data_IF_344894740911
#
_entry.id   IF_344894740911
#
_cell.length_a   1.000
_cell.length_b   1.000
_cell.length_c   1.000
_cell.angle_alpha   90.00
_cell.angle_beta   90.00
_cell.angle_gamma   90.00
#
_symmetry.space_group_name_H-M   'P 1'
#
loop_
_entity.id
_entity.type
_entity.pdbx_description
1 polymer ?
#
# COMPACT_ATOMS: atom_id res chain seq x y z
N UNK A 1 -29.80 -11.35 9.96
CA UNK A 1 -30.15 -10.25 9.66
C UNK A 1 -31.42 -10.30 9.35
N UNK A 2 -32.50 -9.74 9.96
CA UNK A 2 -33.88 -9.67 9.25
C UNK A 2 -33.79 -8.67 8.24
N UNK A 3 -34.92 -8.51 7.34
CA UNK A 3 -35.47 -7.15 6.71
C UNK A 3 -35.29 -6.14 7.23
N UNK A 4 -36.03 -5.87 8.49
CA UNK A 4 -36.38 -4.73 9.06
C UNK A 4 -34.87 -4.28 9.43
N UNK A 5 -33.99 -5.02 9.88
CA UNK A 5 -32.41 -4.33 10.92
C UNK A 5 -31.54 -3.80 9.61
N UNK A 6 -31.79 -4.22 8.30
CA UNK A 6 -31.37 -4.42 6.65
C UNK A 6 -31.73 -2.92 6.75
N UNK A 7 -32.94 -2.30 6.92
CA UNK A 7 -33.70 -1.31 6.44
C UNK A 7 -32.96 -0.41 7.54
N UNK A 8 -32.98 -0.33 9.00
CA UNK A 8 -32.55 0.41 9.92
C UNK A 8 -31.09 0.88 9.35
N UNK A 9 -30.61 -0.14 9.32
CA UNK A 9 -28.87 0.12 9.04
C UNK A 9 -28.90 0.95 8.00
N UNK A 10 -29.54 0.63 7.29
CA UNK A 10 -29.16 1.57 6.17
C UNK A 10 -29.89 2.53 5.84
N UNK A 11 -30.36 3.13 6.66
CA UNK A 11 -31.45 4.44 6.79
C UNK A 11 -30.25 5.15 7.77
N UNK A 12 -29.70 4.57 9.09
CA UNK A 12 -28.83 5.38 9.32
C UNK A 12 -27.68 5.24 9.11
N UNK A 13 -27.16 4.92 7.82
CA UNK A 13 -26.32 4.99 7.05
C UNK A 13 -26.22 6.20 5.57
N UNK A 14 -27.36 5.99 5.15
CA UNK A 14 -27.95 6.98 4.10
C UNK A 14 -28.03 8.58 4.86
N UNK A 15 -28.71 8.79 6.21
CA UNK A 15 -28.66 9.82 7.06
C UNK A 15 -27.25 10.44 7.23
N UNK A 16 -26.81 9.52 7.77
CA UNK A 16 -24.94 10.08 8.56
C UNK A 16 -24.24 10.77 6.67
N UNK A 17 -24.61 10.05 5.48
CA UNK A 17 -24.15 10.43 4.47
C UNK A 17 -24.46 11.14 3.89
N UNK A 18 -26.09 11.68 4.17
CA UNK A 18 -26.44 12.84 3.77
C UNK A 18 -26.05 14.35 4.44
N UNK A 19 -25.92 13.85 5.73
CA UNK A 19 -25.30 14.77 6.18
C UNK A 19 -23.94 15.57 6.15
N UNK A 20 -22.98 14.50 5.90
CA UNK A 20 -21.87 14.68 5.45
C UNK A 20 -21.43 15.67 4.00
N UNK A 21 -22.47 15.47 3.23
CA UNK A 21 -22.42 15.87 1.16
C UNK A 21 -23.74 17.07 1.35
N UNK A 22 -24.25 17.05 2.70
CA UNK A 22 -25.23 18.63 2.75
C UNK A 22 -26.57 18.29 1.78
N UNK A 23 -26.07 17.19 1.27
CA UNK A 23 -27.42 16.93 0.41
C UNK A 23 -27.13 15.49 -0.21
N UNK A 24 -28.97 15.03 -0.68
CA UNK A 24 -28.70 13.25 -0.75
C UNK A 24 -27.06 13.02 -1.27
N UNK A 25 -26.94 12.20 -0.58
CA UNK A 25 -25.45 11.07 -1.22
C UNK A 25 -25.62 10.07 -2.45
N UNK A 26 -24.61 10.78 -3.48
CA UNK A 26 -24.33 9.75 -4.63
C UNK A 26 -24.18 8.37 -4.23
N UNK A 27 -23.98 7.74 -3.02
CA UNK A 27 -23.87 6.55 -2.49
C UNK A 27 -25.02 5.77 -2.42
N UNK A 28 -26.35 6.52 -2.09
CA UNK A 28 -26.92 5.98 -1.48
C UNK A 28 -28.28 6.21 -2.18
N UNK A 29 -29.21 5.82 -2.77
CA UNK A 29 -30.51 5.98 -3.40
C UNK A 29 -31.57 6.54 -2.76
N UNK A 30 -32.22 7.07 -3.74
CA UNK A 30 -33.21 7.78 -2.32
C UNK A 30 -34.60 6.41 -2.17
N UNK A 31 -34.63 6.24 -2.99
CA UNK A 31 -35.67 4.80 -2.11
C UNK A 31 -34.29 3.53 -1.98
N UNK A 32 -34.55 3.27 -0.47
CA UNK A 32 -33.85 1.95 -0.46
C UNK A 32 -34.07 0.53 -1.52
N UNK A 33 -33.12 0.01 -1.24
CA UNK A 33 -33.10 -1.90 -2.05
C UNK A 33 -33.85 -2.35 -1.10
N UNK A 34 -34.71 -3.14 -1.90
CA UNK A 34 -35.79 -4.53 -1.73
C UNK A 34 -34.83 -5.57 -0.60
N UNK A 35 -34.51 -5.01 0.92
CA UNK A 35 -33.98 -6.40 1.63
C UNK A 35 -35.26 -7.64 1.82
N UNK A 36 -34.18 -8.49 1.68
CA UNK A 36 -34.51 -9.95 2.28
C UNK A 36 -34.51 -10.39 3.61
N UNK A 37 -35.05 -11.07 4.08
CA UNK A 37 -34.63 -12.24 5.39
C UNK A 37 -33.30 -13.45 4.69
N UNK A 38 -32.39 -13.19 5.17
CA UNK A 38 -31.58 -14.82 5.19
C UNK A 38 -31.67 -16.29 4.92
N UNK A 39 -32.50 -16.08 5.89
CA UNK A 39 -33.71 -17.56 5.58
C UNK A 39 -34.44 -17.62 4.34
N UNK A 40 -34.82 -17.12 3.42
CA UNK A 40 -35.21 -17.07 2.44
C UNK A 40 -34.57 -17.26 1.22
N UNK A 41 -33.28 -16.93 1.26
CA UNK A 41 -32.38 -16.10 0.11
C UNK A 41 -31.76 -18.06 -0.35
N UNK A 42 -31.93 -19.10 0.37
CA UNK A 42 -31.41 -20.59 0.73
C UNK A 42 -32.18 -21.41 -0.75
N UNK A 43 -33.20 -20.82 -0.76
CA UNK A 43 -34.13 -21.41 -1.88
C UNK A 43 -34.09 -20.87 -3.19
N UNK A 44 -33.09 -19.46 -3.30
CA UNK A 44 -32.96 -18.52 -4.40
C UNK A 44 -31.66 -18.80 -5.10
N UNK A 45 -30.84 -19.46 -4.40
CA UNK A 45 -29.18 -19.03 -4.65
C UNK A 45 -29.22 -20.47 -5.61
N UNK A 46 -29.69 -21.32 -5.87
CA UNK A 46 -29.52 -22.39 -7.44
C UNK A 46 -29.95 -21.79 -8.29
N UNK A 47 -31.08 -20.63 -8.72
CA UNK A 47 -31.07 -20.03 -10.09
C UNK A 47 -30.68 -18.51 -10.57
N UNK A 48 -30.20 -18.06 -9.38
CA UNK A 48 -29.92 -16.79 -10.07
C UNK A 48 -27.85 -16.70 -10.78
N UNK A 49 -27.58 -17.04 -10.30
CA UNK A 49 -25.75 -17.65 -10.29
C UNK A 49 -25.83 -16.90 -12.07
N UNK A 50 -26.07 -15.80 -12.75
CA UNK A 50 -25.76 -15.16 -13.28
C UNK A 50 -25.33 -13.79 -13.27
N UNK A 51 -24.49 -12.42 -13.24
CA UNK A 51 -24.39 -11.32 -13.10
C UNK A 51 -24.43 -10.23 -12.10
N UNK A 52 -23.65 -10.21 -11.36
CA UNK A 52 -23.10 -9.93 -9.88
C UNK A 52 -21.97 -10.10 -9.55
N UNK A 53 -21.00 -10.01 -10.37
CA UNK A 53 -19.48 -10.47 -10.31
C UNK A 53 -18.35 -9.47 -9.12
N UNK A 54 -18.78 -9.50 -7.85
CA UNK A 54 -18.09 -9.17 -7.18
C UNK A 54 -16.68 -9.34 -7.26
N UNK A 55 -15.92 -8.86 -8.09
CA UNK A 55 -14.28 -8.81 -8.51
C UNK A 55 -13.54 -8.96 -7.23
N UNK A 56 -13.36 -10.39 -6.98
CA UNK A 56 -12.26 -9.89 -5.47
C UNK A 56 -11.28 -9.32 -5.38
N UNK A 57 -10.93 -8.67 -4.53
CA UNK A 57 -10.17 -7.11 -4.07
C UNK A 57 -8.99 -7.55 -4.45
N UNK A 58 -7.67 -7.28 -4.92
CA UNK A 58 -6.81 -7.82 -5.69
C UNK A 58 -5.60 -6.99 -6.09
N UNK A 59 -4.13 -6.80 -5.68
CA UNK A 59 -3.35 -6.21 -5.70
C UNK A 59 -3.02 -5.38 -7.65
N UNK A 60 -3.93 -6.47 -8.55
CA UNK A 60 -3.88 -5.64 -9.76
C UNK A 60 -5.25 -4.91 -9.79
N UNK A 61 -6.31 -5.41 -9.35
CA UNK A 61 -7.57 -4.37 -9.31
C UNK A 61 -6.89 -2.92 -8.46
N UNK A 62 -6.05 -2.92 -7.54
CA UNK A 62 -5.60 -1.86 -6.80
C UNK A 62 -4.63 -0.69 -8.04
N UNK A 63 -3.83 -1.86 -8.48
CA UNK A 63 -3.30 -1.15 -9.67
C UNK A 63 -4.14 -0.58 -10.84
N UNK A 64 -4.91 -1.32 -11.61
CA UNK A 64 -5.81 -0.45 -12.54
C UNK A 64 -6.31 0.96 -11.96
N UNK A 65 -6.69 0.57 -10.44
CA UNK A 65 -7.16 1.88 -9.61
C UNK A 65 -6.63 2.80 -9.86
N UNK A 66 -5.34 2.95 -9.39
CA UNK A 66 -4.10 3.91 -9.87
C UNK A 66 -4.09 4.25 -10.81
N UNK A 67 -3.71 3.51 -12.13
CA UNK A 67 -3.90 4.22 -13.69
C UNK A 67 -4.81 4.87 -13.70
N UNK A 68 -6.10 4.71 -13.70
CA UNK A 68 -7.44 5.68 -14.02
C UNK A 68 -7.60 6.81 -12.66
N UNK A 69 -6.66 7.06 -11.93
CA UNK A 69 -7.05 7.77 -10.47
C UNK A 69 -6.43 8.68 -10.88
N UNK A 70 -6.94 10.04 -10.66
CA UNK A 70 -7.86 11.73 -11.03
C UNK A 70 -7.68 12.46 -9.92
N UNK A 71 -7.77 11.79 -8.53
CA UNK A 71 -7.89 12.62 -7.32
C UNK A 71 -7.09 13.55 -6.78
N UNK A 72 -5.92 13.47 -7.28
CA UNK A 72 -5.00 14.70 -6.97
C UNK A 72 -4.32 15.60 -8.01
N UNK A 73 -3.39 16.76 -7.87
CA UNK A 73 -3.11 17.61 -8.95
C UNK A 73 -2.19 16.64 -9.24
N UNK A 74 -1.52 15.55 -9.00
CA UNK A 74 -0.47 14.90 -9.37
C UNK A 74 -0.67 14.49 -10.93
N UNK A 75 -2.12 14.05 -11.19
CA UNK A 75 -2.23 13.05 -12.47
C UNK A 75 -1.87 13.75 -13.61
N UNK A 76 -1.87 15.22 -13.63
CA UNK A 76 -2.05 15.99 -14.78
C UNK A 76 -0.47 16.35 -15.15
N UNK A 77 0.53 16.01 -14.89
CA UNK A 77 1.75 15.86 -15.17
C UNK A 77 2.62 14.67 -14.79
N UNK A 78 1.86 13.35 -14.40
CA UNK A 78 2.39 12.05 -14.90
C UNK A 78 2.48 11.20 -16.29
N UNK A 79 3.31 10.68 -16.52
CA UNK A 79 3.52 9.91 -18.01
C UNK A 79 3.01 8.56 -17.71
N UNK A 80 3.33 7.87 -16.65
CA UNK A 80 2.70 6.60 -16.07
C UNK A 80 2.41 6.86 -14.57
N UNK A 81 1.36 6.40 -13.71
CA UNK A 81 1.73 5.79 -12.73
C UNK A 81 2.19 4.86 -12.18
N UNK A 82 2.66 4.93 -11.12
CA UNK A 82 3.38 3.51 -10.39
C UNK A 82 3.01 2.92 -9.06
N UNK A 83 2.24 1.91 -9.76
CA UNK A 83 1.44 1.53 -8.21
C UNK A 83 2.05 1.01 -7.37
N UNK A 84 3.30 0.51 -7.78
CA UNK A 84 4.48 -0.52 -7.11
C UNK A 84 4.65 -1.86 -7.93
N UNK A 85 5.79 -2.54 -7.16
CA UNK A 85 6.30 -3.94 -7.66
C UNK A 85 6.48 -4.98 -6.76
N UNK A 86 6.96 -6.13 -7.06
CA UNK A 86 6.74 -7.42 -6.44
C UNK A 86 6.15 -8.72 -6.37
N UNK A 87 6.42 -9.30 -5.46
CA UNK A 87 5.97 -10.43 -5.28
C UNK A 87 4.33 -10.77 -4.39
N UNK A 88 3.74 -11.25 -4.87
CA UNK A 88 1.91 -10.68 -4.40
C UNK A 88 1.92 -11.15 -2.97
N UNK A 89 2.42 -12.43 -2.25
CA UNK A 89 2.52 -12.68 -0.72
C UNK A 89 4.23 -12.30 -0.56
N UNK A 90 4.17 -10.58 -0.17
CA UNK A 90 5.70 -10.51 0.48
C UNK A 90 6.04 -10.86 1.65
N UNK A 91 7.41 -10.89 2.14
CA UNK A 91 7.40 -11.29 3.88
C UNK A 91 7.63 -9.34 4.18
N UNK A 92 8.37 -8.48 3.25
CA UNK A 92 8.70 -7.61 3.03
C UNK A 92 7.88 -6.62 2.31
N UNK A 93 7.21 -5.17 2.88
CA UNK A 93 6.95 -4.32 1.99
C UNK A 93 7.75 -3.02 2.34
N UNK A 94 8.05 -2.54 1.20
CA UNK A 94 8.86 -1.39 1.26
C UNK A 94 8.92 0.02 1.10
N UNK A 95 8.70 0.80 1.30
CA UNK A 95 7.78 2.40 1.30
C UNK A 95 8.55 3.37 0.76
N UNK A 96 8.54 4.18 -0.40
CA UNK A 96 9.60 5.06 -0.53
C UNK A 96 8.34 6.43 -0.18
N UNK A 97 8.96 7.63 -1.30
CA UNK A 97 7.88 9.17 -1.38
C UNK A 97 7.69 8.38 -2.31
N UNK A 98 7.53 8.60 -3.39
CA UNK A 98 7.27 8.91 -4.60
C UNK A 98 7.94 8.49 -6.03
N UNK A 99 7.59 8.89 -7.33
CA UNK A 99 8.28 8.26 -8.08
C UNK A 99 8.88 9.58 -8.28
N UNK A 100 10.71 9.22 -9.24
CA UNK A 100 11.42 9.97 -10.00
C UNK A 100 10.95 9.84 -11.53
N UNK A 101 11.95 10.72 -11.97
CA UNK A 101 11.64 10.65 -13.78
C UNK A 101 12.07 9.79 -14.17
N UNK A 102 12.64 8.47 -13.89
CA UNK A 102 13.23 7.43 -14.51
C UNK A 102 11.55 6.07 -13.87
N UNK A 103 11.00 6.56 -13.43
CA UNK A 103 9.97 5.92 -12.54
C UNK A 103 8.47 6.47 -13.36
N UNK A 104 8.59 7.41 -13.26
CA UNK A 104 7.59 8.01 -14.20
C UNK A 104 7.53 7.40 -15.73
N UNK A 105 8.69 7.42 -16.35
CA UNK A 105 9.10 7.03 -17.76
C UNK A 105 8.77 5.60 -17.52
N UNK A 106 9.02 5.04 -16.91
CA UNK A 106 8.60 3.08 -17.15
C UNK A 106 7.27 2.73 -15.91
N UNK A 107 6.79 3.81 -15.55
CA UNK A 107 5.64 3.06 -14.40
C UNK A 107 6.29 2.27 -13.41
N UNK A 108 7.93 1.93 -13.01
CA UNK A 108 8.33 0.86 -12.27
C UNK A 108 8.64 1.45 -11.09
N UNK A 109 8.59 1.17 -9.53
CA UNK A 109 9.12 1.42 -8.90
C UNK A 109 10.50 1.64 -8.66
N UNK A 110 11.25 2.53 -8.09
CA UNK A 110 12.99 2.42 -7.90
C UNK A 110 13.73 1.85 -8.74
N UNK A 111 13.99 2.70 -9.77
CA UNK A 111 14.54 2.10 -11.09
C UNK A 111 15.68 2.86 -11.81
N UNK A 112 15.85 4.13 -10.94
CA UNK A 112 16.80 5.21 -11.28
C UNK A 112 18.25 4.74 -10.14
N UNK A 113 18.70 5.64 -10.23
CA UNK A 113 19.60 5.51 -9.42
C UNK A 113 19.82 5.10 -7.73
N UNK A 114 18.88 6.16 -7.13
CA UNK A 114 18.31 5.68 -5.58
C UNK A 114 18.16 4.06 -5.77
N UNK A 115 17.15 3.43 -6.90
CA UNK A 115 16.50 2.54 -7.12
C UNK A 115 17.74 1.62 -6.64
N UNK A 116 18.90 1.64 -7.82
CA UNK A 116 19.81 0.66 -7.93
C UNK A 116 20.40 0.48 -6.63
N UNK A 117 20.42 1.58 -5.84
CA UNK A 117 21.10 1.32 -4.31
C UNK A 117 20.14 0.51 -3.81
N UNK A 118 18.88 0.91 -3.74
CA UNK A 118 18.17 -0.14 -2.80
C UNK A 118 18.35 -1.48 -3.08
N UNK A 119 18.10 -1.86 -4.60
CA UNK A 119 18.34 -3.64 -4.60
C UNK A 119 19.39 -3.62 -4.13
N UNK A 120 21.06 -3.00 -4.11
CA UNK A 120 21.74 -3.31 -3.42
C UNK A 120 21.78 -3.37 -1.77
N UNK A 121 20.82 -2.57 -1.32
CA UNK A 121 20.78 -2.34 0.53
C UNK A 121 20.02 -3.64 0.49
N UNK A 122 18.80 -3.88 -0.03
CA UNK A 122 17.65 -4.77 -0.23
C UNK A 122 18.69 -6.85 -0.23
N UNK A 123 19.60 -6.60 -0.94
CA UNK A 123 20.33 -7.85 -1.68
C UNK A 123 21.31 -8.16 -0.30
N UNK A 124 21.91 -7.07 0.34
CA UNK A 124 22.84 -7.45 1.48
C UNK A 124 21.84 -7.65 2.92
N UNK A 125 20.56 -7.64 2.92
CA UNK A 125 19.63 -8.70 4.01
C UNK A 125 19.25 -9.12 3.16
N UNK A 126 19.58 -10.36 2.44
CA UNK A 126 18.89 -11.39 1.32
C UNK A 126 17.00 -11.12 1.00
N UNK A 127 16.92 -9.66 0.62
CA UNK A 127 15.60 -8.95 0.32
C UNK A 127 16.00 -8.88 -1.37
N UNK A 128 15.01 -9.51 -2.14
CA UNK A 128 14.45 -9.57 -3.52
C UNK A 128 12.92 -8.98 -3.59
N UNK A 129 13.18 -8.23 -4.20
CA UNK A 129 11.60 -8.03 -4.84
C UNK A 129 11.24 -8.83 -5.99
N UNK A 130 12.25 -9.83 -6.63
CA UNK A 130 11.61 -11.20 -7.40
C UNK A 130 11.18 -12.32 -6.63
N UNK A 131 11.25 -12.07 -5.18
CA UNK A 131 11.65 -13.41 -4.37
C UNK A 131 10.52 -13.17 -3.25
N UNK A 132 10.74 -12.22 -1.94
CA UNK A 132 10.04 -11.82 -1.18
C UNK A 132 9.64 -10.49 -0.18
N UNK A 133 9.92 -9.56 -1.42
CA UNK A 133 9.61 -8.42 -1.24
C UNK A 133 8.75 -7.79 -1.79
N UNK A 134 7.78 -6.61 -2.01
CA UNK A 134 7.03 -5.29 -2.47
C UNK A 134 7.20 -4.32 -2.53
N UNK A 135 7.40 -3.63 -3.37
CA UNK A 135 8.18 -1.92 -3.26
C UNK A 135 7.23 -0.97 -3.83
N UNK A 136 6.50 0.04 -2.89
CA UNK A 136 5.61 0.98 -3.50
C UNK A 136 6.04 2.18 -2.61
N UNK A 137 5.19 3.33 -3.50
CA UNK A 137 5.10 4.52 -2.49
C UNK A 137 4.31 5.50 -2.02
N UNK A 138 4.65 6.22 -0.69
CA UNK A 138 3.44 7.22 -1.05
C UNK A 138 2.48 7.89 -1.52
N UNK A 139 3.31 8.34 -2.53
CA UNK A 139 1.87 8.42 -3.78
C UNK A 139 2.67 8.08 -4.85
N UNK A 140 1.85 7.52 -6.20
CA UNK A 140 1.54 6.67 -7.23
C UNK A 140 1.88 7.63 -8.33
N UNK A 141 2.35 8.82 -8.49
CA UNK A 141 2.54 9.90 -9.23
C UNK A 141 3.59 10.80 -8.80
N UNK A 142 4.42 10.68 -9.92
CA UNK A 142 5.68 11.90 -10.37
C UNK A 142 5.25 13.32 -9.24
N UNK A 143 5.64 13.37 -8.72
CA UNK A 143 5.78 15.29 -8.23
C UNK A 143 6.60 16.19 -8.95
N UNK A 144 5.88 17.54 -9.72
CA UNK A 144 6.24 18.35 -10.55
C UNK A 144 8.14 18.30 -10.31
N UNK A 145 9.08 18.63 -10.34
CA UNK A 145 10.76 18.55 -10.68
C UNK A 145 11.18 17.93 -9.48
N UNK A 146 10.43 16.55 -9.10
CA UNK A 146 10.93 15.99 -8.59
C UNK A 146 10.97 16.61 -6.61
N UNK A 147 9.65 17.42 -6.24
CA UNK A 147 9.46 17.91 -5.18
C UNK A 147 8.60 17.18 -3.97
N UNK A 148 9.07 16.92 -2.88
CA UNK A 148 8.51 16.33 -1.66
C UNK A 148 6.59 16.94 -2.38
N UNK A 149 6.11 15.25 -2.09
CA UNK A 149 4.45 15.30 -2.52
C UNK A 149 4.22 16.27 -1.40
N UNK A 150 2.86 17.40 -1.74
CA UNK A 150 1.74 17.96 -0.63
C UNK A 150 1.18 16.98 -0.22
N UNK A 151 0.99 17.51 1.39
CA UNK A 151 0.24 16.75 2.62
C UNK A 151 -0.97 16.24 1.87
N UNK A 152 -1.60 17.18 1.16
CA UNK A 152 -3.04 16.39 0.48
C UNK A 152 -2.93 15.70 -0.77
N UNK A 153 -1.45 15.65 -1.29
CA UNK A 153 -1.21 14.50 -2.40
C UNK A 153 -0.93 13.31 -2.06
N UNK A 154 -0.53 13.08 -0.75
CA UNK A 154 -0.28 12.19 0.16
C UNK A 154 -1.49 11.56 0.70
N UNK A 155 -2.26 12.67 1.16
CA UNK A 155 -3.57 11.89 1.84
C UNK A 155 -4.44 11.21 0.65
N UNK A 156 -4.41 12.07 -0.41
CA UNK A 156 -5.73 11.50 -1.53
C UNK A 156 -5.29 9.81 -2.27
N UNK A 157 -3.63 9.59 -2.36
CA UNK A 157 -2.91 8.45 -2.35
C UNK A 157 -3.06 7.62 -1.38
N UNK A 158 -3.38 7.97 0.25
CA UNK A 158 -3.16 6.84 1.58
C UNK A 158 -4.25 5.81 0.97
N UNK A 159 -5.61 5.90 0.59
CA UNK A 159 -6.03 4.78 0.71
C UNK A 159 -5.87 3.53 -0.50
N UNK A 160 -4.37 3.59 -1.77
CA UNK A 160 -4.36 2.65 -1.98
C UNK A 160 -3.12 2.21 -1.59
N UNK A 161 -2.22 2.22 -0.96
CA UNK A 161 -1.46 2.39 0.08
C UNK A 161 -1.97 1.28 0.98
N UNK A 162 -2.73 1.50 1.83
CA UNK A 162 -3.34 1.01 2.67
C UNK A 162 -4.36 -0.18 2.18
N UNK A 163 -4.71 -0.61 1.27
CA UNK A 163 -5.22 -1.59 0.05
C UNK A 163 -4.14 -2.21 -0.02
N UNK A 164 -3.13 -1.93 -0.72
CA UNK A 164 -1.65 -2.49 -0.69
C UNK A 164 -1.48 -3.47 0.43
N UNK A 165 -1.18 -2.83 1.24
CA UNK A 165 -0.63 -3.17 2.75
C UNK A 165 -1.79 -4.55 3.48
N UNK A 166 -3.13 -3.71 3.03
CA UNK A 166 -3.90 -5.21 4.04
C UNK A 166 -4.04 -6.41 2.52
N UNK A 167 -3.86 -6.19 1.57
CA UNK A 167 -3.54 -7.57 0.57
C UNK A 167 -2.20 -8.41 0.74
N UNK A 168 -1.16 -7.41 0.97
CA UNK A 168 -0.12 -8.48 0.98
C UNK A 168 0.17 -8.17 2.19
N UNK A 169 -0.16 -7.93 3.32
CA UNK A 169 0.03 -8.53 4.88
C UNK A 169 1.33 -8.68 5.13
N UNK A 170 2.55 -8.20 4.57
CA UNK A 170 3.74 -8.48 5.27
C UNK A 170 3.98 -8.36 6.56
N UNK A 171 5.11 -9.21 6.91
CA UNK A 171 5.50 -9.29 8.36
C UNK A 171 5.75 -8.31 8.65
N UNK A 172 6.79 -7.62 7.91
CA UNK A 172 7.44 -5.88 8.08
C UNK A 172 7.59 -4.58 7.41
N UNK A 173 7.83 -3.69 7.42
CA UNK A 173 7.84 -2.74 6.71
C UNK A 173 9.02 -1.93 6.42
N UNK A 174 9.34 -1.49 5.56
CA UNK A 174 10.83 -1.05 5.73
C UNK A 174 10.22 0.45 5.11
N UNK A 175 10.39 1.56 5.91
CA UNK A 175 10.38 3.04 5.38
C UNK A 175 11.34 3.88 4.89
N UNK A 176 11.39 3.96 3.66
CA UNK A 176 12.70 4.74 3.37
C UNK A 176 12.67 6.29 3.10
N UNK A 177 13.00 6.45 3.94
CA UNK A 177 12.98 8.60 3.80
C UNK A 177 12.09 8.92 4.73
N UNK A 178 12.37 10.87 5.19
CA UNK A 178 11.41 10.92 5.93
C UNK A 178 10.31 10.83 5.16
N UNK A 179 9.77 11.32 4.28
CA UNK A 179 7.98 11.66 3.85
C UNK A 179 7.78 9.98 4.14
N UNK A 180 8.30 9.18 3.31
CA UNK A 180 7.68 7.90 3.72
C UNK A 180 7.22 7.65 5.14
N UNK A 181 8.51 7.80 6.06
CA UNK A 181 8.27 7.42 7.48
C UNK A 181 6.89 8.19 7.95
N UNK A 182 7.26 9.78 8.06
CA UNK A 182 6.21 10.35 8.37
C UNK A 182 4.98 10.34 7.93
N UNK A 183 4.38 10.02 7.01
CA UNK A 183 3.30 9.44 6.14
C UNK A 183 2.84 8.50 6.75
N UNK A 184 3.50 7.27 6.89
CA UNK A 184 3.03 5.76 7.23
C UNK A 184 3.39 6.16 8.86
N UNK A 185 3.80 6.63 9.41
CA UNK A 185 3.11 6.94 10.64
C UNK A 185 2.74 7.69 11.30
N UNK A 186 1.82 8.54 10.52
CA UNK A 186 1.06 9.79 10.84
C UNK A 186 1.76 10.92 11.70
N UNK A 187 3.05 11.04 11.35
CA UNK A 187 4.30 11.71 12.40
C UNK A 187 4.62 13.16 11.83
N UNK A 188 5.27 14.13 12.55
CA UNK A 188 6.21 15.04 12.33
C UNK A 188 7.71 14.78 12.14
N UNK A 189 7.90 14.05 12.79
CA UNK A 189 9.20 13.29 13.85
C UNK A 189 10.28 13.48 12.39
N UNK A 190 11.62 13.93 12.23
CA UNK A 190 12.38 13.96 11.40
C UNK A 190 13.25 12.29 11.71
N UNK A 191 13.57 12.20 10.53
CA UNK A 191 14.05 10.97 9.86
C UNK A 191 15.35 10.39 11.31
N UNK A 192 16.06 10.94 11.45
CA UNK A 192 17.48 10.96 12.52
C UNK A 192 16.51 10.41 13.90
N UNK A 193 15.43 10.82 14.42
CA UNK A 193 15.02 10.48 15.59
C UNK A 193 13.97 9.38 15.29
N UNK A 194 13.18 9.27 14.17
CA UNK A 194 12.45 7.81 13.75
C UNK A 194 13.28 6.60 13.48
N UNK A 195 14.42 6.42 12.66
CA UNK A 195 15.54 5.22 12.74
C UNK A 195 16.04 4.65 14.40
N UNK A 196 16.52 3.56 13.83
CA UNK A 196 17.41 2.94 15.05
C UNK A 196 15.90 2.14 15.94
N UNK A 197 15.05 2.83 16.06
CA UNK A 197 13.72 2.31 16.76
C UNK A 197 12.85 1.42 15.70
N UNK A 198 11.99 0.28 16.04
CA UNK A 198 11.01 -0.24 15.52
C UNK A 198 9.83 0.83 16.02
N UNK A 199 8.87 0.80 15.14
CA UNK A 199 7.19 1.65 15.12
C UNK A 199 6.45 0.59 14.68
N UNK A 200 5.35 0.33 14.73
CA UNK A 200 4.05 -0.40 14.88
C UNK A 200 3.27 0.22 13.93
N UNK A 201 2.47 -0.51 12.88
CA UNK A 201 1.74 0.17 12.09
C UNK A 201 0.63 -1.06 12.25
N UNK A 202 -0.42 -1.24 12.89
CA UNK A 202 -1.67 -1.99 13.19
C UNK A 202 -1.05 -3.26 13.34
N UNK A 203 0.28 -3.71 14.45
CA UNK A 203 0.50 -4.75 14.60
C UNK A 203 1.63 -5.34 13.75
N UNK A 204 1.82 -4.37 12.50
CA UNK A 204 3.03 -4.65 11.77
C UNK A 204 4.18 -3.81 11.90
N UNK A 205 5.20 -4.29 12.28
CA UNK A 205 6.61 -3.58 12.71
C UNK A 205 7.10 -2.95 11.36
N UNK A 206 6.96 -1.53 11.90
CA UNK A 206 7.86 -0.75 10.92
C UNK A 206 9.22 -0.34 11.24
N UNK A 207 10.23 -0.03 10.45
CA UNK A 207 11.53 0.18 10.40
C UNK A 207 11.64 1.53 9.64
N UNK A 208 12.37 2.54 9.79
CA UNK A 208 12.66 3.71 9.57
C UNK A 208 14.06 3.99 9.16
N UNK A 209 14.35 4.43 7.61
CA UNK A 209 15.85 4.31 7.50
C UNK A 209 16.04 5.30 6.46
N UNK A 210 17.14 6.28 5.92
CA UNK A 210 17.46 6.70 4.87
C UNK A 210 17.13 6.82 3.94
N UNK A 211 16.57 7.50 3.09
CA UNK A 211 16.21 7.27 1.87
C UNK A 211 17.41 7.43 0.81
N UNK A 212 17.36 5.89 -0.23
CA UNK A 212 18.79 6.01 -0.97
C UNK A 212 19.18 7.11 -1.52
N UNK A 213 18.35 8.34 -2.25
CA UNK A 213 19.19 9.12 -2.82
C UNK A 213 19.84 10.03 -2.01
N UNK A 214 19.57 10.17 -0.68
CA UNK A 214 20.06 10.87 0.51
C UNK A 214 21.94 10.54 1.06
N UNK A 215 21.60 8.99 0.49
CA UNK A 215 23.13 8.27 1.02
C UNK A 215 23.82 8.44 -0.48
N UNK A 216 23.07 8.72 -1.81
CA UNK A 216 23.97 8.89 -2.96
C UNK A 216 24.29 10.52 -2.94
N UNK A 217 23.78 10.97 -2.09
CA UNK A 217 24.28 12.63 -1.78
C UNK A 217 25.48 13.35 -0.88
N UNK A 218 25.11 11.98 0.35
CA UNK A 218 26.40 11.89 1.54
C UNK A 218 26.32 10.83 2.28
N UNK A 219 27.96 10.50 1.97
CA UNK A 219 28.16 8.81 2.24
C UNK A 219 28.01 8.71 3.47
N UNK A 220 28.09 9.72 4.52
CA UNK A 220 28.08 9.62 6.51
C UNK A 220 26.98 9.19 6.23
N UNK A 221 25.76 8.92 5.75
CA UNK A 221 24.99 8.43 6.02
C UNK A 221 24.76 6.68 5.49
N UNK A 222 25.59 6.23 4.92
CA UNK A 222 25.61 5.29 4.47
C UNK A 222 25.95 4.14 5.60
N UNK A 223 26.85 4.48 6.43
CA UNK A 223 26.70 3.84 7.92
C UNK A 223 25.46 3.25 8.35
N UNK A 224 25.30 4.55 9.21
CA UNK A 224 23.99 4.58 10.13
C UNK A 224 22.74 3.71 8.81
N UNK A 225 22.24 4.20 7.85
CA UNK A 225 21.80 3.30 7.30
C UNK A 225 22.30 1.87 7.25
N UNK A 226 23.06 1.22 7.23
CA UNK A 226 23.70 0.01 7.32
C UNK A 226 23.40 -0.53 8.47
N UNK A 227 23.36 0.05 9.59
CA UNK A 227 22.38 -0.13 11.47
C UNK A 227 21.32 -0.68 10.88
N UNK A 228 20.75 -0.16 10.33
CA UNK A 228 19.36 -0.13 10.36
C UNK A 228 19.03 -1.43 9.80
N UNK A 229 19.86 -1.39 8.25
CA UNK A 229 19.31 -2.82 7.65
C UNK A 229 19.68 -3.96 8.80
N UNK A 230 20.56 -3.96 9.09
CA UNK A 230 21.46 -5.06 10.12
C UNK A 230 20.29 -5.37 11.10
N UNK A 231 19.48 -4.20 11.67
CA UNK A 231 18.35 -4.32 13.12
C UNK A 231 17.30 -4.90 12.17
N UNK A 232 17.05 -4.10 10.83
CA UNK A 232 15.90 -5.17 10.37
C UNK A 232 15.68 -6.34 10.34
N UNK A 233 17.36 -7.01 9.40
CA UNK A 233 17.44 -8.40 9.00
C UNK A 233 16.77 -9.35 10.47
N UNK A 234 17.87 -8.55 11.37
CA UNK A 234 17.79 -9.39 12.75
C UNK A 234 16.27 -9.70 13.38
N UNK A 235 15.35 -8.74 13.35
CA UNK A 235 14.15 -8.85 13.44
C UNK A 235 12.99 -9.52 12.60
N UNK A 236 13.61 -9.33 11.60
CA UNK A 236 13.12 -10.51 10.17
C UNK A 236 13.26 -11.69 10.60
N UNK A 237 14.25 -12.10 10.97
CA UNK A 237 14.62 -13.37 10.96
C UNK A 237 14.24 -14.22 12.32
N UNK A 238 14.21 -13.38 13.12
CA UNK A 238 12.73 -13.61 14.95
C UNK A 238 11.54 -13.99 14.02
N UNK A 239 11.15 -13.08 13.26
CA UNK A 239 9.29 -12.73 12.91
C UNK A 239 9.30 -14.40 11.79
N UNK A 240 9.86 -14.45 11.13
CA UNK A 240 10.01 -15.47 9.70
C UNK A 240 11.60 -15.71 9.64
N UNK A 241 11.68 -16.83 9.94
CA UNK A 241 13.30 -18.09 10.14
C UNK A 241 13.23 -18.06 8.88
N UNK A 242 14.16 -18.01 8.10
CA UNK A 242 14.39 -18.64 6.89
C UNK A 242 14.23 -17.76 5.81
N UNK A 243 13.64 -17.28 6.07
CA UNK A 243 13.27 -15.81 4.71
C UNK A 243 14.11 -15.48 3.49
N UNK A 244 15.20 -15.96 4.00
CA UNK A 244 16.14 -16.06 2.54
C UNK A 244 15.59 -16.84 1.87
N UNK A 245 14.83 -17.84 2.20
CA UNK A 245 14.57 -19.13 1.07
C UNK A 245 13.27 -18.68 0.33
N UNK A 246 12.38 -18.17 1.21
CA UNK A 246 11.51 -17.24 0.82
C UNK A 246 11.07 -17.11 -0.79
N UNK A 247 9.96 -17.71 -1.44
CA UNK A 247 9.73 -17.98 -2.65
C UNK A 247 8.25 -17.80 -3.00
N UNK A 248 7.66 -16.79 -3.78
CA UNK A 248 6.29 -17.03 -3.86
C UNK A 248 5.46 -18.00 -4.49
N UNK A 249 6.00 -19.10 -4.25
CA UNK A 249 5.77 -20.37 -5.37
C UNK A 249 4.91 -21.52 -4.35
N UNK A 250 5.08 -21.21 -2.77
CA UNK A 250 4.06 -21.51 -2.17
C UNK A 250 2.68 -21.88 -1.80
N UNK A 251 2.07 -20.84 -2.97
CA UNK A 251 0.53 -20.80 -3.41
C UNK A 251 0.24 -21.07 -4.67
N UNK A 252 0.79 -22.79 -4.93
CA UNK A 252 -0.17 -23.51 -6.15
C UNK A 252 -0.88 -23.50 -5.77
N UNK A 253 -2.80 -23.52 -6.23
CA UNK A 253 -3.58 -24.22 -5.71
C UNK A 253 -3.51 -25.18 -5.76
N UNK A 254 -3.12 -26.60 -5.08
CA UNK A 254 -3.86 -27.61 -5.23
C UNK A 254 -4.73 -28.01 -5.82
N UNK A 255 -4.86 -28.49 -7.13
CA UNK A 255 -6.01 -29.06 -7.57
C UNK A 255 -5.92 -30.38 -6.80
N UNK A 256 -6.55 -30.69 -6.58
CA UNK A 256 -7.41 -31.57 -6.62
C UNK A 256 -8.98 -32.42 -7.00
#
# INVERSE_FOLDING_TARGET
MNSSDKNIIYTLLKTASDHIYGYGSPDFPDEPPVFYDDLENCAIEEKNAQSGQFAAVSVESVSKKISECSRCALNSTRKNTVPGEGVLHPVVLVVGEGPGADEDATGRPFVGPAGRLLDKMLLSISLDRKKNCFIANIVKCRPPNNRDPKPEEAEACRAFLEAQITLLKPAMILAVGRIASQNLLRTETGIGRLRNTFHDLNGIPVLCTYHPSALLRNEDLKRPAWEDLKMFRDKLQSLVPGYENYTDTFFSPSVQ
#
